data_IF_500147756593
#
_entry.id   IF_500147756593
#
_cell.length_a   1.000
_cell.length_b   1.000
_cell.length_c   1.000
_cell.angle_alpha   90.00
_cell.angle_beta   90.00
_cell.angle_gamma   90.00
#
_symmetry.space_group_name_H-M   'P 1'
#
loop_
_entity.id
_entity.type
_entity.pdbx_description
1 polymer ?
#
# COMPACT_ATOMS: atom_id res chain seq x y z
N UNK A 1 23.54 46.60 -29.66
CA UNK A 1 23.20 45.83 -28.83
C UNK A 1 21.92 45.09 -28.86
N UNK A 2 22.06 43.51 -28.83
CA UNK A 2 20.84 42.62 -29.34
C UNK A 2 20.20 42.52 -28.03
N UNK A 3 18.96 42.25 -28.21
CA UNK A 3 18.06 41.96 -27.36
C UNK A 3 18.01 40.89 -26.71
N UNK A 4 18.78 39.52 -27.37
CA UNK A 4 19.48 38.03 -27.06
C UNK A 4 20.26 37.96 -26.28
N UNK A 5 21.31 39.10 -26.05
CA UNK A 5 22.32 39.37 -24.95
C UNK A 5 21.23 39.63 -23.58
N UNK A 6 20.36 40.39 -23.75
CA UNK A 6 19.68 40.43 -22.53
C UNK A 6 18.56 39.68 -22.04
N UNK A 7 18.15 39.02 -22.69
CA UNK A 7 17.21 37.52 -22.45
C UNK A 7 18.62 36.03 -21.39
N UNK A 8 19.93 36.16 -22.89
CA UNK A 8 21.00 35.29 -21.92
C UNK A 8 21.43 35.76 -20.85
N UNK A 9 21.59 36.96 -20.74
CA UNK A 9 22.11 37.69 -19.29
C UNK A 9 21.31 37.30 -18.04
N UNK A 10 19.82 37.91 -18.71
CA UNK A 10 18.63 37.28 -17.77
C UNK A 10 18.40 35.90 -17.25
N UNK A 11 18.34 34.75 -18.16
CA UNK A 11 18.41 33.43 -17.67
C UNK A 11 19.43 33.32 -16.65
N UNK A 12 20.67 34.08 -16.95
CA UNK A 12 21.62 33.22 -16.57
C UNK A 12 21.62 33.73 -14.87
N UNK A 13 21.16 35.15 -14.27
CA UNK A 13 21.20 35.81 -13.27
C UNK A 13 20.12 34.87 -12.30
N UNK A 14 18.70 34.70 -13.64
CA UNK A 14 17.78 33.78 -12.46
C UNK A 14 17.96 32.40 -12.08
N UNK A 15 18.52 31.95 -13.43
CA UNK A 15 19.33 30.24 -12.80
C UNK A 15 20.32 30.56 -11.66
N UNK A 16 21.42 31.84 -11.29
CA UNK A 16 22.27 31.46 -10.38
C UNK A 16 21.42 31.89 -8.86
N UNK A 17 20.30 33.25 -9.51
CA UNK A 17 19.69 33.17 -8.12
C UNK A 17 19.11 32.11 -7.60
N UNK A 18 18.01 31.34 -8.57
CA UNK A 18 17.49 30.42 -8.05
C UNK A 18 18.41 28.63 -7.71
N UNK A 19 19.60 28.90 -7.97
CA UNK A 19 20.36 27.72 -7.10
C UNK A 19 20.88 28.50 -6.22
N UNK A 20 21.65 29.18 -6.07
CA UNK A 20 21.65 30.12 -4.39
C UNK A 20 20.24 29.78 -3.21
N UNK A 21 18.99 29.90 -4.15
CA UNK A 21 17.84 30.20 -2.69
C UNK A 21 17.76 28.91 -2.49
N UNK A 22 17.45 27.74 -3.47
CA UNK A 22 17.23 26.80 -3.27
C UNK A 22 18.25 25.44 -3.16
N UNK A 23 19.27 25.87 -3.36
CA UNK A 23 20.52 24.47 -3.02
C UNK A 23 20.45 23.51 -1.83
N UNK A 24 20.03 24.32 -0.49
CA UNK A 24 20.12 23.76 0.81
C UNK A 24 18.28 23.62 1.52
N UNK A 25 17.82 24.39 0.72
CA UNK A 25 16.34 23.92 1.62
C UNK A 25 15.52 23.06 1.15
N UNK A 26 15.15 22.52 -0.48
CA UNK A 26 15.10 21.18 -1.01
C UNK A 26 15.34 20.45 -0.48
N UNK A 27 16.91 19.84 -0.66
CA UNK A 27 17.36 18.53 -0.20
C UNK A 27 16.31 18.35 1.16
N UNK A 28 16.81 18.79 2.12
CA UNK A 28 16.19 18.81 4.05
C UNK A 28 14.62 18.53 4.09
N UNK A 29 14.03 19.75 3.38
CA UNK A 29 12.96 19.58 3.37
C UNK A 29 11.90 18.68 2.91
N UNK A 30 12.40 18.22 1.32
CA UNK A 30 11.79 16.97 0.76
C UNK A 30 12.39 15.70 1.33
N UNK A 31 13.68 15.58 1.85
CA UNK A 31 14.03 14.09 2.58
C UNK A 31 13.45 13.94 4.03
N UNK A 32 13.05 14.94 4.76
CA UNK A 32 12.33 15.23 5.71
C UNK A 32 10.68 14.79 5.50
N UNK A 33 10.49 15.33 4.77
CA UNK A 33 8.95 14.67 4.01
C UNK A 33 8.61 13.93 3.54
N UNK A 34 9.45 13.19 2.63
CA UNK A 34 9.52 11.84 2.44
C UNK A 34 10.10 10.60 3.52
N UNK A 35 10.27 10.96 4.53
CA UNK A 35 11.15 9.81 5.18
C UNK A 35 9.78 9.95 6.38
N UNK A 36 9.12 11.35 6.58
CA UNK A 36 7.98 11.35 7.20
C UNK A 36 6.50 10.97 6.60
N UNK A 37 6.55 10.86 4.93
CA UNK A 37 5.62 9.85 4.57
C UNK A 37 5.59 8.33 4.24
N UNK A 38 6.65 8.25 4.53
CA UNK A 38 7.11 6.85 4.08
C UNK A 38 7.14 6.17 5.19
N UNK A 39 7.22 6.68 6.40
CA UNK A 39 7.92 6.21 7.99
C UNK A 39 6.16 6.09 8.58
N UNK A 40 5.56 7.27 8.52
CA UNK A 40 4.15 7.82 9.66
C UNK A 40 2.83 7.67 9.08
N UNK A 41 2.50 7.16 7.46
CA UNK A 41 1.92 7.14 6.92
C UNK A 41 0.92 5.72 7.00
N UNK A 42 -0.69 5.49 7.31
CA UNK A 42 -1.48 4.44 7.80
C UNK A 42 -1.66 3.56 6.01
N UNK A 43 -0.70 4.22 5.10
CA UNK A 43 -1.15 3.49 3.59
C UNK A 43 -0.18 1.80 3.94
N UNK A 44 0.71 1.86 4.95
CA UNK A 44 0.79 0.40 5.60
C UNK A 44 -0.52 -0.69 6.05
N UNK A 45 -0.75 0.05 7.09
CA UNK A 45 -2.40 -0.51 7.14
C UNK A 45 -3.53 -0.85 6.15
N UNK A 46 -3.33 -0.14 5.10
CA UNK A 46 -4.48 -0.26 4.07
C UNK A 46 -3.81 -1.27 3.41
N UNK A 47 -2.88 -1.31 3.16
CA UNK A 47 -1.88 -2.11 2.48
C UNK A 47 -2.20 -3.61 2.83
N UNK A 48 -1.87 -3.51 4.48
CA UNK A 48 -2.01 -4.88 4.49
C UNK A 48 -3.43 -5.32 4.78
N UNK A 49 -4.30 -5.01 5.55
CA UNK A 49 -5.46 -5.12 5.09
C UNK A 49 -6.10 -5.59 3.81
N UNK A 50 -5.60 -5.27 2.65
CA UNK A 50 -5.60 -5.86 1.67
C UNK A 50 -5.18 -6.79 1.10
N UNK A 51 -4.12 -7.37 1.81
CA UNK A 51 -3.13 -8.37 1.28
C UNK A 51 -4.45 -9.62 2.49
N UNK A 52 -4.35 -9.21 3.50
CA UNK A 52 -5.23 -9.92 4.29
C UNK A 52 -6.52 -10.49 3.32
N UNK A 53 -7.41 -9.44 2.75
CA UNK A 53 -8.53 -9.63 2.20
C UNK A 53 -8.01 -10.43 0.56
N UNK A 54 -7.05 -10.45 0.54
CA UNK A 54 -6.81 -10.97 -0.53
C UNK A 54 -6.69 -12.41 -0.16
N UNK A 55 -5.71 -12.78 0.76
CA UNK A 55 -5.65 -13.64 1.23
C UNK A 55 -6.46 -14.85 2.22
N UNK A 56 -7.71 -13.94 2.16
CA UNK A 56 -8.96 -14.69 2.89
C UNK A 56 -9.87 -15.07 1.55
N UNK A 57 -9.80 -14.33 0.46
CA UNK A 57 -10.50 -14.50 -0.91
C UNK A 57 -10.06 -15.70 -1.13
N UNK A 58 -8.52 -16.08 -1.15
CA UNK A 58 -7.98 -17.40 -1.72
C UNK A 58 -8.29 -18.18 -0.56
N UNK A 59 -8.24 -18.09 0.67
CA UNK A 59 -8.62 -19.61 1.52
C UNK A 59 -10.03 -19.86 1.36
N UNK A 60 -10.62 -18.59 0.51
CA UNK A 60 -12.28 -18.86 0.67
C UNK A 60 -12.27 -20.03 -0.58
N UNK A 61 -11.78 -19.61 -1.94
CA UNK A 61 -11.79 -20.64 -2.40
C UNK A 61 -11.01 -22.00 -2.77
N UNK A 62 -10.13 -21.83 -1.77
CA UNK A 62 -9.61 -23.13 -2.10
C UNK A 62 -10.06 -24.14 -1.12
N UNK A 63 -10.55 -23.71 0.36
CA UNK A 63 -11.94 -24.66 1.19
C UNK A 63 -12.85 -23.90 1.78
N UNK A 64 -13.54 -24.01 0.86
CA UNK A 64 -15.02 -23.62 1.33
C UNK A 64 -16.03 -24.34 1.88
N UNK A 65 -15.26 -25.95 2.03
CA UNK A 65 -15.77 -26.97 2.79
C UNK A 65 -15.69 -26.35 4.18
N UNK A 66 -14.85 -25.57 4.71
CA UNK A 66 -14.79 -24.86 5.87
C UNK A 66 -16.22 -24.13 6.25
N UNK A 67 -17.38 -23.68 5.82
CA UNK A 67 -18.23 -23.21 5.70
C UNK A 67 -19.56 -24.37 5.52
N UNK A 68 -18.97 -25.56 4.94
CA UNK A 68 -20.40 -26.30 4.74
C UNK A 68 -20.78 -26.22 2.89
N UNK A 69 -19.89 -25.80 2.53
CA UNK A 69 -20.09 -25.40 0.83
C UNK A 69 -19.31 -26.71 0.34
N UNK A 70 -20.13 -28.02 -0.01
CA UNK A 70 -19.15 -28.97 -0.93
C UNK A 70 -18.46 -28.31 -2.03
N UNK A 71 -17.25 -28.33 -2.06
CA UNK A 71 -16.72 -27.76 -3.42
C UNK A 71 -15.52 -29.07 -4.20
N UNK A 72 -15.72 -29.36 -5.77
CA UNK A 72 -14.49 -29.77 -5.83
C UNK A 72 -13.02 -29.49 -5.59
N UNK A 73 -13.08 -28.50 -6.03
CA UNK A 73 -11.94 -28.00 -5.76
C UNK A 73 -10.99 -28.42 -4.50
N UNK A 74 -11.65 -27.70 -3.01
CA UNK A 74 -11.35 -28.70 -2.23
C UNK A 74 -10.56 -29.84 -1.92
N UNK A 75 -10.65 -30.81 -2.39
CA UNK A 75 -10.51 -31.93 -3.18
C UNK A 75 -8.67 -32.08 -3.69
N UNK A 76 -9.04 -30.76 -4.35
CA UNK A 76 -7.51 -30.78 -5.51
C UNK A 76 -6.14 -29.90 -4.61
N UNK A 77 -7.01 -29.53 -3.68
CA UNK A 77 -6.03 -28.18 -3.07
C UNK A 77 -5.61 -28.37 -1.59
N UNK A 78 -6.61 -29.76 -0.95
CA UNK A 78 -5.92 -30.18 0.07
C UNK A 78 -4.58 -30.57 0.69
N UNK A 79 -3.89 -30.98 -0.47
CA UNK A 79 -2.14 -31.11 -0.60
C UNK A 79 -1.63 -29.94 -0.82
N UNK A 80 -2.26 -28.80 -0.80
CA UNK A 80 -1.80 -27.75 -0.29
C UNK A 80 -1.83 -27.17 1.49
N UNK A 81 -2.50 -27.88 2.36
CA UNK A 81 -3.11 -28.13 3.72
C UNK A 81 -1.70 -27.72 4.84
N UNK A 82 -1.13 -28.81 4.38
CA UNK A 82 0.09 -28.73 5.12
C UNK A 82 1.24 -27.25 4.88
N UNK A 83 0.90 -27.06 4.26
CA UNK A 83 1.87 -25.54 3.65
C UNK A 83 1.11 -24.49 4.36
N UNK A 84 -0.16 -24.57 4.05
CA UNK A 84 -0.90 -23.15 4.78
C UNK A 84 -1.48 -23.29 6.29
N UNK A 85 -0.68 -24.25 7.04
CA UNK A 85 -1.47 -24.69 8.22
C UNK A 85 -1.59 -23.43 9.26
N UNK A 86 -0.70 -22.69 9.85
CA UNK A 86 -0.69 -21.44 10.03
C UNK A 86 -1.27 -20.22 9.53
N UNK A 87 -1.90 -20.41 8.66
CA UNK A 87 -2.54 -18.82 7.90
C UNK A 87 -3.95 -19.81 7.81
N UNK A 88 -4.27 -21.19 7.51
CA UNK A 88 -5.75 -21.37 7.70
C UNK A 88 -6.01 -21.37 9.53
N UNK A 89 -5.24 -21.61 10.29
CA UNK A 89 -5.99 -21.57 12.03
C UNK A 89 -5.75 -19.58 11.43
N UNK A 90 -5.15 -18.43 11.39
CA UNK A 90 -5.39 -16.95 11.35
C UNK A 90 -6.34 -16.92 10.60
N UNK A 91 -6.86 -17.22 9.28
CA UNK A 91 -7.65 -16.87 8.62
C UNK A 91 -9.45 -17.48 9.37
N UNK A 92 -9.48 -18.69 9.82
CA UNK A 92 -10.90 -19.01 10.38
C UNK A 92 -10.85 -17.88 11.47
N UNK A 93 -9.40 -17.58 12.59
CA UNK A 93 -9.92 -16.81 13.74
C UNK A 93 -9.97 -15.36 13.10
N UNK A 94 -9.95 -15.30 12.27
CA UNK A 94 -10.18 -13.44 10.99
C UNK A 94 -11.57 -13.53 10.59
N UNK A 95 -12.20 -14.38 10.26
CA UNK A 95 -13.52 -14.77 9.54
C UNK A 95 -14.41 -15.28 11.17
N UNK A 96 -14.08 -16.00 12.17
CA UNK A 96 -15.03 -15.61 13.44
C UNK A 96 -15.26 -14.30 13.28
N UNK A 97 -14.33 -13.59 13.87
CA UNK A 97 -14.13 -12.44 14.55
C UNK A 97 -14.81 -11.41 13.44
N UNK A 98 -15.16 -11.36 12.30
CA UNK A 98 -15.46 -10.35 10.83
C UNK A 98 -17.11 -10.58 10.83
N UNK A 99 -17.25 -9.23 11.80
CA UNK A 99 -18.83 -8.93 11.76
C UNK A 99 -19.40 -8.72 10.70
N UNK A 100 -19.00 -7.37 9.57
CA UNK A 100 -19.74 -7.38 8.50
C UNK A 100 -18.42 -7.23 6.76
N UNK A 101 -18.61 -7.59 5.83
CA UNK A 101 -17.75 -6.99 4.55
C UNK A 101 -17.73 -5.11 4.57
N UNK A 102 -18.71 -4.69 5.23
CA UNK A 102 -19.42 -3.58 5.35
C UNK A 102 -18.33 -2.76 6.32
N UNK A 103 -18.17 -3.05 7.53
CA UNK A 103 -17.35 -2.84 8.38
C UNK A 103 -15.89 -2.93 8.17
N UNK A 104 -15.64 -4.25 7.81
CA UNK A 104 -13.96 -4.68 7.10
C UNK A 104 -13.57 -3.29 6.07
N UNK A 105 -14.42 -2.83 5.17
CA UNK A 105 -14.30 -2.24 3.78
C UNK A 105 -13.95 -0.63 4.18
N UNK A 106 -15.33 -0.33 5.19
CA UNK A 106 -15.00 0.85 6.28
C UNK A 106 -13.97 0.96 7.02
N UNK A 107 -13.73 0.41 7.77
CA UNK A 107 -12.15 0.72 8.36
C UNK A 107 -10.84 0.84 7.28
N UNK A 108 -10.90 0.53 6.22
CA UNK A 108 -9.84 0.45 5.33
C UNK A 108 -9.63 1.63 4.24
N UNK A 109 -10.87 2.27 4.33
CA UNK A 109 -11.14 3.66 3.85
C UNK A 109 -11.22 4.89 4.44
N UNK A 110 -10.60 4.67 5.69
CA UNK A 110 -11.06 5.78 6.77
C UNK A 110 -10.71 6.98 6.21
N UNK A 111 -11.55 8.07 6.13
CA UNK A 111 -11.48 9.69 5.99
C UNK A 111 -11.17 10.00 6.94
#
# INVERSE_FOLDING_TARGET
>A
MSLVRRIVAYKNALEGWLRDRFEDTLPGLWARGLYHGLFSHPAYEIIELEAEDIEDAFMVACFPDAFGIPSPVSYYTAELLPYLEDEYEQWQRRMWDRGSLLERKGKQLHF
#
